data_IF_501570457933
#
_entry.id   IF_501570457933
#
_cell.length_a   1.000
_cell.length_b   1.000
_cell.length_c   1.000
_cell.angle_alpha   90.00
_cell.angle_beta   90.00
_cell.angle_gamma   90.00
#
_symmetry.space_group_name_H-M   'P 1'
#
loop_
_entity.id
_entity.type
_entity.pdbx_description
1 polymer ?
#
# COMPACT_ATOMS: atom_id res chain seq x y z
N UNK A 1 0.61 24.22 23.20
CA UNK A 1 1.24 24.37 21.71
C UNK A 1 -0.01 24.38 20.61
N UNK A 2 -0.75 25.83 20.62
CA UNK A 2 -2.22 26.15 19.81
C UNK A 2 -1.76 25.56 18.70
N UNK A 3 -2.97 24.45 18.13
CA UNK A 3 -3.21 24.02 16.25
C UNK A 3 -2.79 24.80 15.17
N UNK A 4 -2.88 26.48 15.91
CA UNK A 4 -2.84 27.65 14.58
C UNK A 4 -1.19 27.58 14.69
N UNK A 5 -0.55 26.67 15.67
CA UNK A 5 1.10 27.02 15.79
C UNK A 5 1.98 25.60 15.17
N UNK A 6 0.91 24.52 14.65
CA UNK A 6 1.59 23.69 14.09
C UNK A 6 2.01 23.70 12.66
N UNK A 7 3.25 23.26 12.19
CA UNK A 7 3.83 23.20 10.81
C UNK A 7 2.89 22.95 10.25
N UNK A 8 1.90 23.78 8.52
CA UNK A 8 1.08 23.20 8.38
C UNK A 8 1.96 22.43 6.55
N UNK A 9 1.11 21.43 6.16
CA UNK A 9 1.32 20.49 5.19
C UNK A 9 1.52 21.38 4.08
N UNK A 10 2.68 21.18 3.58
CA UNK A 10 3.59 22.11 2.11
C UNK A 10 2.45 21.54 0.88
N UNK A 11 1.49 21.96 0.47
CA UNK A 11 0.82 21.37 -1.19
C UNK A 11 1.50 22.26 -2.21
N UNK A 12 2.33 22.91 -2.09
CA UNK A 12 3.00 24.10 -3.18
C UNK A 12 3.12 23.25 -4.58
N UNK A 13 3.13 21.40 -4.40
CA UNK A 13 3.86 20.99 -5.41
C UNK A 13 2.62 20.28 -6.33
N UNK A 14 1.49 20.43 -5.72
CA UNK A 14 0.10 19.84 -6.58
C UNK A 14 0.09 19.59 -7.64
N UNK A 15 0.44 20.90 -8.34
CA UNK A 15 0.36 20.91 -10.18
C UNK A 15 1.15 20.43 -10.45
N UNK A 16 2.40 20.66 -10.24
CA UNK A 16 4.05 19.47 -10.90
C UNK A 16 3.48 18.26 -10.61
N UNK A 17 2.49 17.50 -9.59
CA UNK A 17 2.98 16.53 -9.43
C UNK A 17 1.29 15.67 -10.17
N UNK A 18 0.11 16.87 -10.24
CA UNK A 18 -1.16 16.68 -11.33
C UNK A 18 -0.66 15.98 -13.05
N UNK A 19 0.48 16.93 -12.80
CA UNK A 19 1.03 16.89 -14.31
C UNK A 19 1.81 15.35 -14.69
N UNK A 20 2.82 15.49 -14.01
CA UNK A 20 3.49 14.61 -13.35
C UNK A 20 2.62 13.05 -13.69
N UNK A 21 1.73 12.93 -12.65
CA UNK A 21 0.72 11.62 -12.88
C UNK A 21 0.21 11.47 -14.02
N UNK A 22 -1.00 12.59 -14.57
CA UNK A 22 -1.13 12.34 -15.73
C UNK A 22 -0.54 12.51 -16.81
N UNK A 23 1.06 12.54 -17.09
CA UNK A 23 1.87 12.20 -18.20
C UNK A 23 2.12 10.28 -18.10
N UNK A 24 2.36 9.87 -16.97
CA UNK A 24 3.21 8.60 -16.55
C UNK A 24 2.17 7.83 -15.86
N UNK A 25 0.82 7.83 -15.73
CA UNK A 25 -0.08 6.88 -15.01
C UNK A 25 0.00 6.12 -15.80
N UNK A 26 -0.53 5.94 -16.63
CA UNK A 26 -0.33 4.66 -18.02
C UNK A 26 0.99 3.41 -17.99
N UNK A 27 1.78 4.31 -18.21
CA UNK A 27 3.74 4.08 -17.98
C UNK A 27 3.85 2.95 -16.66
N UNK A 28 3.37 3.67 -15.68
CA UNK A 28 3.55 2.99 -14.67
C UNK A 28 5.14 4.12 -13.58
N UNK A 29 4.66 3.76 -12.13
CA UNK A 29 5.39 4.83 -11.75
C UNK A 29 5.89 3.99 -10.88
N UNK A 30 7.79 3.92 -10.49
CA UNK A 30 8.61 3.60 -9.38
C UNK A 30 8.07 4.12 -8.15
N UNK A 31 8.82 3.75 -6.88
CA UNK A 31 9.26 4.40 -5.61
C UNK A 31 11.00 3.75 -5.55
N UNK A 32 11.10 4.87 -5.23
CA UNK A 32 12.66 5.00 -4.71
C UNK A 32 13.38 5.59 -3.24
N UNK A 33 13.96 5.06 -2.22
CA UNK A 33 14.44 5.24 -1.00
C UNK A 33 15.66 5.10 -1.13
N UNK A 34 16.41 6.36 -0.64
CA UNK A 34 17.84 6.33 -0.70
C UNK A 34 18.31 6.90 0.37
N UNK A 35 19.31 5.93 0.99
CA UNK A 35 20.33 6.38 2.51
C UNK A 35 19.39 6.80 3.35
N UNK A 36 17.89 6.34 3.58
CA UNK A 36 17.17 7.21 4.58
C UNK A 36 17.50 7.07 6.18
N UNK A 37 17.80 7.97 6.70
CA UNK A 37 17.58 8.14 8.21
C UNK A 37 16.63 8.80 8.77
N UNK A 38 15.68 7.75 9.87
CA UNK A 38 14.81 8.55 10.66
C UNK A 38 15.33 8.24 12.42
N UNK A 39 14.63 9.25 12.91
CA UNK A 39 14.49 8.90 14.68
C UNK A 39 13.04 10.59 14.99
N UNK A 40 12.56 9.44 15.44
CA UNK A 40 11.16 9.79 16.65
C UNK A 40 11.72 11.21 17.17
N UNK A 41 10.49 12.25 17.61
CA UNK A 41 11.11 13.18 18.48
C UNK A 41 11.50 12.73 19.93
N UNK A 42 11.04 11.57 20.19
CA UNK A 42 11.42 10.82 21.48
C UNK A 42 12.76 10.66 21.69
N UNK A 43 13.15 10.65 20.50
CA UNK A 43 15.36 10.61 20.25
C UNK A 43 15.26 8.89 19.66
N UNK A 44 14.39 7.83 20.13
CA UNK A 44 14.17 6.65 19.47
C UNK A 44 14.66 6.74 17.59
N UNK A 45 15.97 6.30 17.35
CA UNK A 45 16.04 6.39 15.90
C UNK A 45 15.63 4.40 15.08
N UNK A 46 15.24 4.28 14.30
CA UNK A 46 14.92 3.96 13.49
C UNK A 46 15.00 3.38 11.99
N UNK A 47 15.31 4.22 11.65
CA UNK A 47 16.42 4.11 10.33
C UNK A 47 17.81 4.51 10.21
N UNK A 48 18.66 3.95 9.86
CA UNK A 48 19.66 4.42 9.39
C UNK A 48 20.40 4.33 7.73
N UNK A 49 20.72 4.70 7.25
CA UNK A 49 21.14 4.41 5.60
C UNK A 49 20.30 2.95 5.34
N UNK A 50 18.42 3.18 5.51
CA UNK A 50 17.70 2.42 4.81
C UNK A 50 17.60 2.67 2.84
N UNK A 51 17.58 1.84 2.60
CA UNK A 51 17.15 1.64 1.21
C UNK A 51 16.20 0.60 0.68
N UNK A 52 15.41 1.19 -0.39
CA UNK A 52 14.35 0.40 -1.18
C UNK A 52 14.40 0.57 -2.48
N UNK A 53 13.65 -0.12 -3.16
CA UNK A 53 12.95 0.34 -4.49
C UNK A 53 11.92 -0.44 -4.91
N UNK A 54 10.98 -0.14 -5.67
CA UNK A 54 9.91 -0.74 -6.39
C UNK A 54 9.77 -0.24 -7.37
N UNK A 55 8.86 -1.44 -8.15
CA UNK A 55 8.79 -0.98 -9.54
C UNK A 55 7.11 -1.31 -10.04
N UNK A 56 6.42 -1.23 -11.44
CA UNK A 56 5.10 -0.96 -11.46
C UNK A 56 4.81 -2.34 -11.90
N UNK A 57 3.93 -3.16 -11.82
CA UNK A 57 4.01 -4.57 -12.14
C UNK A 57 4.34 -5.65 -10.70
N UNK A 58 5.58 -5.06 -10.05
CA UNK A 58 5.93 -5.25 -9.38
C UNK A 58 5.09 -5.53 -7.16
N UNK A 59 5.10 -7.17 -6.99
CA UNK A 59 5.02 -7.24 -5.32
C UNK A 59 6.18 -6.58 -4.80
N UNK A 60 6.47 -5.78 -3.88
CA UNK A 60 7.32 -5.51 -2.99
C UNK A 60 7.06 -5.79 -1.73
N UNK A 61 8.19 -6.88 -0.85
CA UNK A 61 7.27 -7.11 0.30
C UNK A 61 8.62 -6.72 1.10
N UNK A 62 7.80 -5.39 2.79
CA UNK A 62 8.44 -5.45 3.81
C UNK A 62 8.24 -6.38 4.86
N UNK A 63 9.19 -7.26 5.38
CA UNK A 63 9.41 -8.32 6.47
C UNK A 63 10.22 -7.97 7.92
N UNK A 64 10.21 -8.40 8.94
CA UNK A 64 10.62 -8.01 9.90
C UNK A 64 9.81 -8.15 11.07
N UNK A 65 10.57 -8.05 12.32
CA UNK A 65 9.87 -8.39 13.62
C UNK A 65 9.22 -6.96 13.87
N UNK A 66 8.00 -7.15 14.79
CA UNK A 66 7.16 -6.40 15.49
C UNK A 66 7.70 -5.23 15.96
N UNK A 67 7.45 -4.06 15.73
CA UNK A 67 8.14 -2.63 16.09
C UNK A 67 9.29 -1.96 15.48
N UNK A 68 9.91 -3.03 14.49
CA UNK A 68 11.29 -3.03 14.02
C UNK A 68 10.57 -1.51 12.98
N UNK A 69 9.97 -0.79 12.68
CA UNK A 69 9.98 0.06 11.51
C UNK A 69 8.82 0.12 10.39
N UNK A 70 8.41 -1.20 10.20
CA UNK A 70 7.71 -1.50 8.97
C UNK A 70 6.66 -0.76 8.77
N UNK A 71 5.69 -0.40 9.49
CA UNK A 71 4.63 0.76 9.41
C UNK A 71 5.10 1.87 9.41
N UNK A 72 6.16 2.52 9.99
CA UNK A 72 6.78 3.53 10.15
C UNK A 72 7.64 4.31 8.64
N UNK A 73 7.90 2.77 7.69
CA UNK A 73 8.49 2.66 6.52
C UNK A 73 7.40 3.64 5.85
N UNK A 74 6.18 3.15 6.03
CA UNK A 74 4.69 3.26 5.04
C UNK A 74 4.45 4.62 5.30
N UNK A 75 4.79 5.31 6.75
CA UNK A 75 4.53 6.26 6.94
C UNK A 75 5.28 7.70 6.37
N UNK A 76 6.78 7.28 6.07
CA UNK A 76 7.55 7.69 5.53
C UNK A 76 7.83 7.79 4.35
N UNK A 77 7.06 7.33 3.86
CA UNK A 77 6.49 6.76 1.95
C UNK A 77 5.46 7.82 1.79
N UNK A 78 4.27 7.95 2.81
CA UNK A 78 3.43 8.84 2.52
C UNK A 78 3.36 10.04 2.88
N UNK A 79 5.22 10.05 3.21
CA UNK A 79 5.30 11.77 3.93
C UNK A 79 4.53 12.34 4.81
N UNK A 80 4.07 11.08 5.52
CA UNK A 80 3.60 11.54 7.26
C UNK A 80 4.52 11.78 7.99
N UNK A 81 5.63 11.52 8.20
CA UNK A 81 6.89 11.88 9.03
C UNK A 81 7.85 12.50 7.49
N UNK A 82 8.69 13.03 8.07
CA UNK A 82 10.15 13.91 7.50
C UNK A 82 11.28 12.52 8.11
N UNK A 83 11.93 12.18 6.76
CA UNK A 83 13.82 11.50 6.88
C UNK A 83 13.88 13.11 7.54
N UNK A 84 15.49 12.88 8.50
CA UNK A 84 16.64 13.29 8.80
C UNK A 84 17.45 13.50 7.79
N UNK A 85 17.97 12.50 6.98
CA UNK A 85 19.16 11.76 6.03
C UNK A 85 18.42 11.29 4.85
N UNK A 86 19.11 11.55 3.42
CA UNK A 86 18.58 10.93 2.33
C UNK A 86 17.19 11.50 1.69
N UNK A 87 16.94 10.08 0.56
CA UNK A 87 15.99 11.23 -0.41
C UNK A 87 14.80 10.03 -0.89
N UNK A 88 13.67 10.28 -0.79
CA UNK A 88 12.41 9.76 -0.97
C UNK A 88 11.98 9.87 -2.36
N UNK A 89 11.57 9.50 -3.59
CA UNK A 89 10.63 9.91 -4.51
C UNK A 89 9.82 8.76 -5.37
N UNK A 90 8.80 9.32 -6.28
CA UNK A 90 8.48 8.49 -7.58
C UNK A 90 9.01 8.61 -8.48
N UNK A 91 9.32 7.97 -9.55
CA UNK A 91 9.60 8.19 -10.65
C UNK A 91 9.17 7.51 -12.09
N UNK A 92 8.85 7.91 -12.84
CA UNK A 92 8.33 7.41 -13.99
C UNK A 92 9.40 6.06 -14.43
N UNK A 93 8.20 4.94 -14.96
CA UNK A 93 8.99 3.74 -15.54
C UNK A 93 9.84 4.14 -16.99
N UNK A 94 9.33 4.53 -17.94
CA UNK A 94 9.84 4.82 -18.80
C UNK A 94 11.08 5.80 -18.92
N UNK A 95 11.15 6.33 -17.82
CA UNK A 95 12.24 7.72 -17.83
C UNK A 95 12.54 8.15 -16.27
N UNK A 96 13.29 7.41 -15.69
CA UNK A 96 13.07 7.46 -14.57
C UNK A 96 13.94 8.89 -14.22
N UNK A 97 14.54 9.37 -14.45
CA UNK A 97 15.27 10.62 -14.26
C UNK A 97 14.10 12.04 -13.72
N UNK A 98 13.01 11.33 -14.90
CA UNK A 98 11.84 12.08 -14.40
C UNK A 98 11.10 11.68 -12.99
N UNK A 99 11.39 12.52 -11.90
CA UNK A 99 10.35 12.29 -10.13
C UNK A 99 10.13 13.45 -9.78
N UNK A 100 9.69 12.97 -8.70
CA UNK A 100 8.42 13.92 -7.83
C UNK A 100 9.21 13.00 -6.53
N UNK A 101 9.64 14.16 -5.39
CA UNK A 101 10.43 13.87 -4.61
C UNK A 101 8.88 13.99 -3.78
N UNK A 102 9.01 12.70 -2.71
CA UNK A 102 8.41 12.12 -1.57
C UNK A 102 7.55 13.77 -0.77
N UNK A 103 6.31 14.20 -0.80
CA UNK A 103 5.84 15.35 -0.27
C UNK A 103 4.48 14.81 0.11
N UNK A 104 3.66 16.41 0.99
CA UNK A 104 2.43 15.79 0.68
C UNK A 104 1.25 15.80 0.11
N UNK A 105 1.91 16.51 -1.03
CA UNK A 105 1.44 16.62 -2.15
C UNK A 105 1.28 15.50 -3.17
N UNK A 106 2.47 14.63 -2.70
CA UNK A 106 2.61 13.39 -3.74
C UNK A 106 2.13 12.02 -2.73
N UNK A 107 1.01 12.49 -1.90
CA UNK A 107 -0.21 11.10 -1.33
C UNK A 107 -1.01 10.97 -2.31
N UNK A 108 -1.30 12.03 -2.87
CA UNK A 108 -2.56 11.34 -4.19
C UNK A 108 -1.70 10.54 -5.01
N UNK A 109 -0.63 10.14 -5.08
CA UNK A 109 -0.05 8.84 -6.22
C UNK A 109 -0.26 7.58 -5.38
N UNK A 110 -0.63 7.50 -3.96
CA UNK A 110 -1.03 6.42 -3.05
C UNK A 110 -2.02 6.01 -2.84
N UNK A 111 -2.11 4.80 -2.99
CA UNK A 111 -3.39 3.98 -2.41
C UNK A 111 -3.18 3.03 -1.01
N UNK A 112 -3.48 3.65 0.13
CA UNK A 112 -3.06 3.17 1.23
C UNK A 112 -4.07 2.28 1.96
N UNK A 113 -4.06 1.07 2.58
CA UNK A 113 -4.58 -0.33 3.33
C UNK A 113 -4.28 -0.43 4.59
N UNK A 114 -4.44 0.05 6.02
CA UNK A 114 -3.69 0.07 7.17
C UNK A 114 -4.16 -1.43 7.61
N UNK A 115 -3.78 -1.37 8.29
CA UNK A 115 -3.98 -2.43 9.49
C UNK A 115 -5.22 -2.68 9.95
N UNK A 116 -6.02 -3.47 10.41
CA UNK A 116 -7.27 -3.41 10.48
C UNK A 116 -8.19 -3.46 9.78
N UNK A 117 -9.91 -3.22 10.23
CA UNK A 117 -10.77 -2.28 9.42
C UNK A 117 -10.86 -0.79 9.23
N UNK A 118 -11.03 -0.94 8.00
CA UNK A 118 -11.62 0.60 7.57
C UNK A 118 -12.50 1.27 6.86
N UNK A 119 -13.94 -0.29 6.67
CA UNK A 119 -15.02 0.33 6.41
C UNK A 119 -16.06 0.72 7.38
N UNK A 120 -16.73 1.97 6.95
CA UNK A 120 -17.51 2.59 7.24
C UNK A 120 -19.09 2.17 7.26
N UNK A 121 -19.76 2.93 7.67
CA UNK A 121 -21.48 2.22 8.02
C UNK A 121 -22.09 2.94 6.58
N UNK A 122 -22.99 1.71 6.22
CA UNK A 122 -23.38 2.25 4.59
C UNK A 122 -23.66 0.56 3.57
N UNK A 123 -23.62 0.81 2.47
CA UNK A 123 -23.29 -0.36 1.56
C UNK A 123 -22.18 -0.70 0.86
N UNK A 124 -21.80 -1.85 0.60
CA UNK A 124 -20.40 -1.57 0.50
C UNK A 124 -20.22 -0.72 -1.11
N UNK A 125 -21.42 -0.79 -1.86
CA UNK A 125 -20.82 0.12 -3.03
C UNK A 125 -20.62 1.39 -2.31
N UNK A 126 -20.86 2.26 -1.53
CA UNK A 126 -20.87 3.63 -0.74
C UNK A 126 -19.66 3.33 -0.24
N UNK A 127 -19.81 2.28 0.46
CA UNK A 127 -17.33 2.41 0.94
C UNK A 127 -16.57 2.43 -0.06
N UNK A 128 -16.93 1.32 -1.64
CA UNK A 128 -15.94 1.37 -2.10
C UNK A 128 -16.08 2.97 -2.77
N UNK A 129 -17.21 3.46 -3.40
CA UNK A 129 -17.48 5.01 -4.46
C UNK A 129 -16.73 6.15 -3.48
N UNK A 130 -16.53 5.94 -1.81
CA UNK A 130 -15.55 7.06 -1.14
C UNK A 130 -14.93 7.23 -1.88
N UNK A 131 -13.71 6.77 -2.75
CA UNK A 131 -12.62 7.24 -3.36
C UNK A 131 -12.88 7.46 -4.87
N UNK A 132 -13.69 7.03 -5.35
CA UNK A 132 -14.29 7.15 -6.88
C UNK A 132 -15.86 7.13 -6.73
N UNK A 133 -16.57 8.28 -6.86
CA UNK A 133 -17.80 8.66 -6.90
C UNK A 133 -18.39 8.43 -7.90
N UNK A 134 -17.88 8.31 -9.21
CA UNK A 134 -18.56 7.89 -10.02
C UNK A 134 -18.18 6.95 -10.69
N UNK A 135 -17.93 5.77 -9.77
CA UNK A 135 -17.62 4.43 -10.12
C UNK A 135 -18.97 3.47 -10.85
N UNK A 136 -18.94 3.08 -12.25
CA UNK A 136 -19.99 2.25 -12.14
C UNK A 136 -20.40 1.01 -11.65
N UNK A 137 -20.78 0.27 -11.43
CA UNK A 137 -21.32 -0.65 -10.74
C UNK A 137 -20.40 -2.10 -11.75
N UNK A 138 -20.05 -1.96 -12.77
CA UNK A 138 -18.99 -2.91 -13.17
C UNK A 138 -17.76 -2.84 -12.46
N UNK A 139 -17.08 -1.72 -12.44
CA UNK A 139 -16.13 -1.07 -11.97
C UNK A 139 -15.75 -1.76 -10.79
N UNK A 140 -16.83 -1.03 -9.74
CA UNK A 140 -16.90 -1.79 -8.58
C UNK A 140 -16.84 -3.41 -8.55
N UNK A 141 -17.28 -4.02 -9.59
CA UNK A 141 -17.31 -5.47 -9.21
C UNK A 141 -15.69 -6.09 -9.51
N UNK A 142 -15.39 -5.46 -10.80
CA UNK A 142 -13.65 -5.36 -10.95
C UNK A 142 -12.77 -5.51 -10.11
N UNK A 143 -13.09 -4.32 -9.14
CA UNK A 143 -12.35 -4.29 -7.88
C UNK A 143 -12.64 -5.37 -6.63
N UNK A 144 -13.27 -5.65 -6.89
CA UNK A 144 -13.95 -7.16 -5.67
C UNK A 144 -13.44 -8.38 -6.20
N UNK A 145 -13.42 -8.77 -7.77
CA UNK A 145 -12.66 -10.30 -8.31
C UNK A 145 -11.56 -9.73 -8.15
N UNK A 146 -10.43 -8.55 -8.35
CA UNK A 146 -9.35 -8.60 -7.95
C UNK A 146 -8.80 -8.56 -6.78
N UNK A 147 -9.53 -8.21 -5.62
CA UNK A 147 -9.43 -8.43 -4.26
C UNK A 147 -10.08 -9.85 -4.09
N UNK A 148 -10.21 -10.53 -4.65
CA UNK A 148 -11.05 -11.94 -3.86
C UNK A 148 -12.29 -11.43 -3.34
N UNK A 149 -13.13 -10.48 -3.66
CA UNK A 149 -14.23 -10.00 -2.87
C UNK A 149 -15.50 -10.74 -3.12
N UNK A 150 -15.39 -10.86 -4.64
CA UNK A 150 -16.64 -10.63 -5.55
C UNK A 150 -17.24 -12.21 -4.75
N UNK A 151 -16.37 -13.15 -4.75
CA UNK A 151 -17.04 -14.85 -4.31
C UNK A 151 -17.93 -14.73 -3.24
N UNK A 152 -17.87 -14.18 -2.40
CA UNK A 152 -18.78 -13.81 -1.39
C UNK A 152 -20.08 -12.58 -1.27
N UNK A 153 -19.79 -11.74 -1.91
CA UNK A 153 -20.27 -10.36 -2.10
C UNK A 153 -21.46 -10.93 -3.39
N UNK A 154 -21.05 -11.62 -4.69
CA UNK A 154 -22.19 -11.72 -4.85
C UNK A 154 -23.06 -12.83 -4.72
N UNK A 155 -23.18 -13.38 -3.45
CA UNK A 155 -24.00 -14.36 -2.52
C UNK A 155 -24.84 -13.76 -1.45
N UNK A 156 -24.41 -12.44 -1.62
CA UNK A 156 -25.61 -11.49 -0.60
C UNK A 156 -26.99 -11.18 -1.27
N UNK A 157 -27.95 -11.40 -0.31
CA UNK A 157 -29.08 -10.91 -0.82
C UNK A 157 -29.37 -9.54 -1.83
N UNK A 158 -28.19 -8.24 -1.32
CA UNK A 158 -28.18 -7.34 -2.07
C UNK A 158 -27.14 -7.12 -3.03
N UNK A 159 -26.31 -7.97 -2.62
CA UNK A 159 -24.83 -8.02 -3.40
C UNK A 159 -23.95 -6.60 -3.56
N UNK A 160 -23.93 -5.92 -4.15
CA UNK A 160 -22.69 -4.75 -3.84
C UNK A 160 -23.50 -3.48 -2.89
N UNK A 161 -25.18 -3.51 -3.19
CA UNK A 161 -25.82 -2.57 -1.97
C UNK A 161 -26.37 -3.37 -0.12
N UNK A 162 -25.33 -4.76 -0.34
CA UNK A 162 -25.41 -4.89 1.05
C UNK A 162 -24.83 -3.83 1.91
N UNK A 163 -25.84 -3.96 3.38
CA UNK A 163 -25.17 -3.53 4.42
C UNK A 163 -24.09 -3.74 5.12
N UNK A 164 -23.25 -2.59 5.45
CA UNK A 164 -21.96 -2.93 6.28
C UNK A 164 -22.30 -2.23 7.57
N UNK A 165 -21.87 -2.74 8.78
CA UNK A 165 -22.04 -2.19 9.68
C UNK A 165 -20.91 -1.33 10.33
N UNK A 166 -20.96 -0.79 11.44
CA UNK A 166 -19.82 -0.06 11.97
C UNK A 166 -18.95 -1.01 12.40
N UNK A 167 -17.60 0.17 12.06
CA UNK A 167 -16.32 -1.13 12.35
C UNK A 167 -16.53 -2.75 11.06
N UNK A 168 -17.21 -2.33 10.06
CA UNK A 168 -17.63 -3.39 8.80
C UNK A 168 -17.90 -4.86 9.52
N UNK A 169 -18.65 -4.73 10.91
CA UNK A 169 -20.09 -5.44 11.42
C UNK A 169 -20.89 -6.04 10.66
N UNK A 170 -20.78 -7.15 10.25
CA UNK A 170 -21.72 -7.99 9.35
C UNK A 170 -20.66 -8.72 8.46
N UNK A 171 -19.61 -8.73 8.57
CA UNK A 171 -18.24 -9.49 7.56
C UNK A 171 -17.36 -10.21 8.75
N UNK A 172 -16.73 -11.26 8.23
CA UNK A 172 -15.58 -11.69 8.85
C UNK A 172 -14.26 -10.22 8.64
N UNK A 173 -13.57 -10.38 9.53
CA UNK A 173 -11.95 -9.94 9.38
C UNK A 173 -11.86 -9.58 8.17
N UNK A 174 -11.79 -10.96 7.47
CA UNK A 174 -10.68 -11.30 6.10
C UNK A 174 -11.69 -11.12 5.35
N UNK A 175 -13.01 -10.54 5.21
CA UNK A 175 -14.27 -10.34 4.03
C UNK A 175 -13.98 -8.36 4.25
N UNK A 176 -13.83 -7.92 5.24
CA UNK A 176 -13.74 -6.68 5.44
C UNK A 176 -12.44 -6.27 5.01
N UNK A 177 -11.20 -6.89 5.23
CA UNK A 177 -9.72 -6.44 4.54
C UNK A 177 -10.37 -6.52 3.15
N UNK A 178 -10.57 -7.68 2.66
CA UNK A 178 -11.32 -7.83 0.95
C UNK A 178 -11.38 -6.65 0.63
N UNK A 179 -12.79 -6.13 0.91
CA UNK A 179 -13.27 -4.94 0.82
C UNK A 179 -12.63 -3.70 0.82
N UNK A 180 -11.54 -3.37 1.90
CA UNK A 180 -10.59 -2.15 2.36
C UNK A 180 -9.52 -2.46 0.94
N UNK A 181 -9.08 -3.32 0.74
CA UNK A 181 -8.04 -3.75 -0.75
C UNK A 181 -9.04 -3.41 -1.85
N UNK A 182 -10.27 -3.78 -2.35
CA UNK A 182 -11.52 -3.58 -3.33
C UNK A 182 -11.21 -2.16 -3.19
N UNK A 183 -11.44 -1.57 -2.45
CA UNK A 183 -11.55 0.18 -2.64
C UNK A 183 -10.21 0.57 -2.90
N UNK A 184 -9.26 0.29 -2.21
CA UNK A 184 -7.90 1.23 -2.74
C UNK A 184 -7.29 0.74 -3.94
N UNK A 185 -7.89 -0.39 -4.73
CA UNK A 185 -7.68 -0.80 -6.30
C UNK A 185 -8.75 -0.38 -7.23
N UNK A 186 -9.80 -0.22 -6.66
CA UNK A 186 -10.68 0.87 -7.49
C UNK A 186 -10.27 2.21 -7.53
N UNK A 187 -9.51 2.78 -6.72
CA UNK A 187 -8.68 3.75 -6.81
C UNK A 187 -8.05 4.17 -8.33
N UNK A 188 -7.66 3.34 -8.56
CA UNK A 188 -6.27 3.28 -9.80
C UNK A 188 -5.15 4.03 -9.11
N UNK A 189 -4.42 3.69 -7.82
CA UNK A 189 -3.63 4.92 -7.62
C UNK A 189 -2.13 4.27 -8.22
N UNK A 190 -1.16 4.88 -8.95
CA UNK A 190 0.14 4.29 -9.11
C UNK A 190 0.81 3.35 -8.06
N UNK A 191 0.73 4.12 -7.09
CA UNK A 191 1.57 2.74 -5.89
C UNK A 191 0.62 2.68 -4.66
N UNK A 192 0.19 1.20 -4.55
CA UNK A 192 -0.15 0.75 -3.44
C UNK A 192 0.05 0.18 -2.07
N UNK A 193 0.03 0.27 -1.04
CA UNK A 193 0.49 -0.03 0.18
C UNK A 193 -0.42 -0.56 0.97
N UNK A 194 -0.07 -1.91 1.25
CA UNK A 194 -1.01 -2.93 1.94
C UNK A 194 -0.03 -2.99 3.42
N UNK A 195 -0.51 -2.20 4.67
CA UNK A 195 -0.15 -2.67 6.11
C UNK A 195 -0.57 -3.63 6.66
N UNK A 196 0.01 -5.10 6.68
CA UNK A 196 -0.25 -6.10 7.11
C UNK A 196 -2.08 -6.52 6.69
N UNK A 197 -2.71 -5.59 5.25
CA UNK A 197 -4.13 -5.81 4.94
C UNK A 197 -4.58 -7.07 4.48
N UNK A 198 -3.58 -8.37 4.45
CA UNK A 198 -3.70 -9.33 3.94
C UNK A 198 -3.97 -10.36 5.43
N UNK A 199 -3.29 -10.26 6.58
CA UNK A 199 -3.18 -10.80 7.51
C UNK A 199 -4.18 -11.72 7.98
N UNK A 200 -5.86 -11.48 8.07
CA UNK A 200 -6.95 -11.78 8.20
C UNK A 200 -7.07 -13.23 7.47
N UNK A 201 -6.45 -12.92 5.99
CA UNK A 201 -6.49 -14.37 5.06
C UNK A 201 -6.29 -15.45 5.30
N UNK A 202 -6.94 -16.59 4.87
CA UNK A 202 -6.62 -17.53 4.65
C UNK A 202 -5.10 -17.72 3.33
N UNK A 203 -4.04 -18.57 3.39
CA UNK A 203 -3.02 -18.55 2.83
C UNK A 203 -3.19 -18.59 1.18
N UNK A 204 -4.44 -19.55 0.89
CA UNK A 204 -4.73 -19.71 -0.60
C UNK A 204 -5.25 -18.13 -1.14
N UNK A 205 -6.23 -17.57 -0.12
CA UNK A 205 -7.03 -16.13 -0.45
C UNK A 205 -5.79 -15.10 -0.94
N UNK A 206 -4.58 -15.23 0.10
CA UNK A 206 -3.62 -13.76 0.10
C UNK A 206 -3.13 -14.07 -0.94
N UNK A 207 -2.31 -15.64 -1.09
CA UNK A 207 -1.83 -15.41 -3.04
C UNK A 207 -2.35 -15.16 -4.02
N UNK A 208 -3.68 -15.35 -3.96
CA UNK A 208 -4.92 -15.18 -5.09
C UNK A 208 -4.29 -13.51 -5.07
N UNK A 209 -4.68 -12.57 -3.90
CA UNK A 209 -5.12 -11.43 -4.31
C UNK A 209 -3.63 -10.68 -4.53
N UNK A 210 -2.62 -11.32 -4.28
CA UNK A 210 -1.22 -10.89 -4.39
C UNK A 210 -1.00 -10.94 -6.06
N UNK A 211 -1.11 -12.15 -6.34
CA UNK A 211 -1.09 -12.75 -7.78
C UNK A 211 -1.62 -11.40 -8.64
N UNK A 212 -3.37 -11.80 -8.34
CA UNK A 212 -3.98 -10.63 -9.24
C UNK A 212 -3.96 -9.17 -8.95
N UNK A 213 -3.15 -8.69 -7.99
CA UNK A 213 -2.97 -7.45 -8.20
C UNK A 213 -1.15 -7.25 -9.05
N UNK A 214 -0.41 -8.31 -9.11
CA UNK A 214 0.58 -8.14 -9.72
C UNK A 214 0.27 -8.42 -11.15
N UNK A 215 -1.14 -9.20 -11.87
CA UNK A 215 -1.41 -9.53 -13.26
C UNK A 215 -2.32 -8.30 -13.72
N UNK A 216 -2.65 -7.84 -12.95
CA UNK A 216 -3.36 -6.11 -13.52
C UNK A 216 -2.57 -5.45 -14.40
N UNK A 217 -4.11 -5.66 -15.43
CA UNK A 217 -3.47 -4.42 -16.65
C UNK A 217 -2.83 -3.15 -16.55
N UNK A 218 -3.30 -2.85 -15.16
CA UNK A 218 -2.74 -0.72 -14.62
C UNK A 218 -2.00 -1.85 -14.12
N UNK A 219 -0.68 -0.94 -14.57
CA UNK A 219 0.38 -0.82 -13.98
C UNK A 219 0.82 -0.25 -12.84
N UNK A 220 0.86 -0.95 -11.63
CA UNK A 220 0.55 -0.77 -10.34
C UNK A 220 1.59 -1.06 -9.74
N UNK A 221 2.40 -0.07 -8.59
CA UNK A 221 3.55 -1.17 -8.01
C UNK A 221 2.80 -0.80 -6.53
N UNK A 222 2.75 -1.87 -5.73
CA UNK A 222 2.52 -3.10 -4.56
C UNK A 222 3.53 -2.90 -3.47
N UNK A 223 3.31 -2.48 -2.52
CA UNK A 223 4.30 -3.04 -1.56
C UNK A 223 3.45 -3.02 -0.30
N UNK A 224 4.02 -4.56 0.25
CA UNK A 224 2.84 -5.51 1.48
C UNK A 224 4.21 -5.55 2.12
N UNK A 225 3.59 -4.97 4.10
CA UNK A 225 4.19 -5.65 4.97
C UNK A 225 3.34 -7.24 5.43
N UNK A 226 4.05 -7.99 5.74
CA UNK A 226 3.85 -9.19 5.74
C UNK A 226 4.69 -10.08 6.81
N UNK A 227 4.15 -10.75 7.87
CA UNK A 227 4.98 -11.34 8.78
C UNK A 227 4.77 -12.96 8.31
N UNK A 228 4.22 -13.37 6.98
CA UNK A 228 3.96 -14.59 6.30
C UNK A 228 4.56 -15.35 5.33
N UNK A 229 5.48 -15.60 5.58
CA UNK A 229 6.67 -16.36 4.73
C UNK A 229 6.13 -17.07 3.36
N UNK A 230 4.73 -17.44 3.34
CA UNK A 230 4.43 -18.40 2.21
C UNK A 230 3.95 -16.99 0.73
N UNK A 231 4.09 -15.66 1.40
CA UNK A 231 3.86 -15.11 0.03
C UNK A 231 5.20 -14.53 -0.33
N UNK A 232 6.33 -14.48 0.27
CA UNK A 232 7.32 -14.45 -0.56
C UNK A 232 8.07 -14.72 -1.68
N UNK A 233 7.83 -15.81 -2.06
CA UNK A 233 8.20 -16.57 -3.19
C UNK A 233 7.41 -16.18 -4.55
N UNK A 234 6.19 -15.41 -4.44
CA UNK A 234 5.78 -14.67 -5.37
C UNK A 234 6.15 -12.96 -5.40
N UNK A 235 6.41 -12.49 -4.61
CA UNK A 235 7.40 -11.32 -4.47
C UNK A 235 8.28 -11.18 -5.10
N UNK A 236 8.36 -9.76 -6.09
CA UNK A 236 9.75 -9.49 -6.82
C UNK A 236 10.48 -9.00 -5.89
N UNK A 237 10.79 -8.63 -4.99
CA UNK A 237 11.48 -8.20 -4.02
C UNK A 237 11.19 -8.62 -2.68
N UNK A 238 12.10 -8.87 -1.59
CA UNK A 238 11.72 -9.01 -0.24
C UNK A 238 12.90 -8.12 0.29
N UNK A 239 12.39 -7.38 1.48
CA UNK A 239 13.34 -6.43 1.74
C UNK A 239 12.94 -6.57 3.67
N UNK A 240 14.08 -6.78 4.07
CA UNK A 240 14.41 -6.58 5.27
C UNK A 240 14.73 -5.68 6.55
N UNK A 241 13.41 -5.43 7.05
CA UNK A 241 13.41 -4.18 8.12
C UNK A 241 14.17 -4.89 9.35
N UNK A 242 15.27 -4.59 10.03
CA UNK A 242 15.90 -5.40 10.94
C UNK A 242 17.13 -4.29 11.55
N UNK A 243 17.47 -3.88 12.75
CA UNK A 243 18.63 -3.55 13.72
C UNK A 243 18.74 -2.24 12.58
N UNK A 244 17.42 -1.13 12.46
CA UNK A 244 17.44 0.02 12.11
C UNK A 244 17.84 0.19 10.62
N UNK A 245 18.21 -0.58 9.99
CA UNK A 245 17.99 -1.05 8.67
C UNK A 245 17.11 -1.42 7.32
N UNK A 246 17.24 -1.03 6.78
CA UNK A 246 16.62 -2.04 5.06
C UNK A 246 16.85 -2.33 3.89
N UNK A 247 17.19 -3.34 4.00
CA UNK A 247 18.05 -4.25 2.89
C UNK A 247 17.35 -5.20 2.02
N UNK A 248 17.40 -5.62 0.99
CA UNK A 248 16.74 -6.81 -0.07
C UNK A 248 17.62 -7.87 0.26
N UNK A 249 16.95 -9.07 0.21
CA UNK A 249 16.78 -9.90 0.48
C UNK A 249 17.08 -10.68 -0.59
N UNK A 250 18.35 -12.23 -0.44
CA UNK A 250 18.81 -12.67 -1.28
C UNK A 250 18.16 -13.76 -1.31
N UNK A 251 17.91 -14.54 -2.61
CA UNK A 251 17.22 -15.70 -2.77
C UNK A 251 17.40 -16.71 -1.64
N UNK A 252 18.72 -17.09 -1.05
CA UNK A 252 18.96 -18.23 -0.35
C UNK A 252 18.40 -17.70 1.01
N UNK A 253 18.28 -16.25 1.74
CA UNK A 253 17.72 -15.91 2.85
C UNK A 253 16.36 -15.69 3.01
N UNK A 254 15.73 -15.37 1.73
CA UNK A 254 14.33 -15.87 1.65
C UNK A 254 13.90 -17.22 1.51
N UNK A 255 14.40 -18.17 0.98
CA UNK A 255 14.19 -19.42 1.10
C UNK A 255 14.54 -20.21 2.98
N UNK A 256 15.32 -19.49 3.64
CA UNK A 256 15.99 -19.94 4.77
C UNK A 256 14.60 -19.43 5.61
N UNK A 257 14.02 -18.15 5.51
CA UNK A 257 13.00 -17.42 6.07
C UNK A 257 12.04 -18.35 6.17
N UNK A 258 11.68 -19.16 4.78
CA UNK A 258 10.27 -19.58 5.00
C UNK A 258 10.58 -21.50 5.45
N UNK A 259 11.49 -21.28 5.49
CA UNK A 259 11.64 -22.73 6.19
C UNK A 259 11.75 -22.91 7.97
N UNK A 260 12.26 -21.63 8.00
CA UNK A 260 11.90 -21.40 9.81
C UNK A 260 10.51 -21.34 10.67
N UNK A 261 9.10 -21.02 9.63
CA UNK A 261 8.71 -20.81 9.61
C UNK A 261 7.36 -21.71 9.45
#
# INVERSE_FOLDING_TARGET
MDIVEMPQEDYSHDKEVEVFEKKYRMGGMGLVVEDMGYTYHTGTEVFKHASMQAFPHEVVALVGPSGEGKTTMLRLILALLCPKEGRMWVCAEENREEKILLSASARKLFSYVPQGNTMFSGTIAENLRTVKPDASDEELIEALKLACAWDFVEKLPDGINSAVKERGGGFSEGQAQRLSIARALLRKSPILLLDEATSALDVATERRVIRNIMTDTYPRTCIVTTHRPTVLNICARVYAIKDKSCRELKEREIEQMIREF
#
